data_IF_810427570576
#
_entry.id   IF_810427570576
#
_cell.length_a   1.000
_cell.length_b   1.000
_cell.length_c   1.000
_cell.angle_alpha   90.00
_cell.angle_beta   90.00
_cell.angle_gamma   90.00
#
_symmetry.space_group_name_H-M   'P 1'
#
loop_
_entity.id
_entity.type
_entity.pdbx_description
1 polymer ?
#
# COMPACT_ATOMS: atom_id res chain seq x y z
N UNK A 1 -29.17 -42.33 -15.27
CA UNK A 1 -27.57 -42.16 -14.67
C UNK A 1 -27.16 -41.29 -15.61
N UNK A 2 -26.82 -40.41 -14.39
CA UNK A 2 -25.30 -39.09 -14.62
C UNK A 2 -25.86 -38.44 -16.38
N UNK A 3 -25.08 -36.94 -16.83
CA UNK A 3 -25.25 -36.10 -15.74
C UNK A 3 -25.16 -34.73 -16.19
N UNK A 4 -26.45 -33.40 -16.01
CA UNK A 4 -26.03 -32.09 -17.00
C UNK A 4 -25.84 -31.35 -15.92
N UNK A 5 -24.40 -30.92 -16.65
CA UNK A 5 -23.98 -29.70 -16.19
C UNK A 5 -23.34 -28.90 -17.41
N UNK A 6 -24.32 -27.94 -17.72
CA UNK A 6 -24.10 -27.09 -18.51
C UNK A 6 -25.58 -25.84 -18.97
N UNK A 7 -25.52 -25.45 -17.38
CA UNK A 7 -26.78 -23.98 -17.91
C UNK A 7 -26.22 -23.01 -16.65
N UNK A 8 -25.60 -22.36 -16.58
CA UNK A 8 -25.68 -20.84 -15.82
C UNK A 8 -25.06 -20.08 -16.62
N UNK A 9 -26.03 -19.49 -17.41
CA UNK A 9 -25.94 -18.48 -18.57
C UNK A 9 -27.31 -17.63 -18.31
N UNK A 10 -27.09 -16.68 -18.37
CA UNK A 10 -28.57 -15.77 -18.58
C UNK A 10 -29.89 -15.88 -17.70
N UNK A 11 -29.94 -15.36 -16.78
CA UNK A 11 -31.08 -14.64 -16.04
C UNK A 11 -30.81 -13.34 -14.44
N UNK A 12 -30.70 -12.35 -15.11
CA UNK A 12 -30.53 -11.27 -14.57
C UNK A 12 -30.97 -10.44 -15.27
N UNK A 13 -32.70 -10.19 -15.19
CA UNK A 13 -33.12 -9.08 -15.70
C UNK A 13 -34.60 -8.81 -14.81
N UNK A 14 -34.20 -7.75 -14.04
CA UNK A 14 -35.42 -7.27 -13.68
C UNK A 14 -36.44 -7.63 -12.86
N UNK A 15 -36.69 -7.01 -11.41
CA UNK A 15 -37.01 -6.48 -10.58
C UNK A 15 -37.18 -5.71 -10.44
N UNK A 16 -38.02 -4.36 -10.98
CA UNK A 16 -37.86 -3.40 -10.21
C UNK A 16 -39.27 -3.10 -9.31
N UNK A 17 -38.93 -2.66 -7.90
CA UNK A 17 -39.59 -2.39 -7.38
C UNK A 17 -39.28 -0.87 -6.80
N UNK A 18 -39.95 -0.03 -7.13
CA UNK A 18 -39.59 1.49 -6.62
C UNK A 18 -40.02 1.62 -5.15
N UNK A 19 -39.41 2.39 -4.28
CA UNK A 19 -39.49 2.50 -3.02
C UNK A 19 -39.38 4.09 -3.17
N UNK A 20 -39.99 5.08 -2.52
CA UNK A 20 -39.25 6.55 -2.34
C UNK A 20 -38.50 6.58 -1.23
N UNK A 21 -37.27 6.64 -1.27
CA UNK A 21 -36.54 7.52 -0.25
C UNK A 21 -35.13 8.31 -0.75
N UNK A 22 -35.74 9.50 -0.82
CA UNK A 22 -35.09 10.84 -1.07
C UNK A 22 -34.37 10.73 0.51
N UNK A 23 -33.13 11.31 0.03
CA UNK A 23 -32.44 12.72 1.29
C UNK A 23 -31.98 11.52 2.29
N UNK A 24 -30.62 11.37 2.70
CA UNK A 24 -29.98 12.01 3.67
C UNK A 24 -28.48 11.10 3.21
N UNK A 25 -28.24 10.02 2.52
CA UNK A 25 -26.91 9.31 2.03
C UNK A 25 -25.98 10.45 0.84
N UNK A 26 -26.75 11.03 0.33
CA UNK A 26 -25.66 12.13 -0.39
C UNK A 26 -24.80 13.47 -0.32
N UNK A 27 -24.59 13.48 1.09
CA UNK A 27 -23.95 15.17 1.95
C UNK A 27 -23.32 14.66 2.89
N UNK A 28 -22.76 13.38 3.56
CA UNK A 28 -21.99 13.20 4.46
C UNK A 28 -20.42 12.33 4.02
N UNK A 29 -19.83 13.00 3.20
CA UNK A 29 -18.51 12.55 2.92
C UNK A 29 -17.82 14.02 3.21
N UNK A 30 -16.83 13.99 4.48
CA UNK A 30 -16.20 15.63 4.54
C UNK A 30 -14.76 15.45 4.28
N UNK A 31 -14.45 15.71 3.49
CA UNK A 31 -12.95 15.87 2.55
C UNK A 31 -12.50 17.59 2.40
N UNK A 32 -11.61 18.02 3.37
CA UNK A 32 -10.64 19.55 3.34
C UNK A 32 -9.51 18.98 3.97
N UNK A 33 -8.82 18.14 4.03
CA UNK A 33 -7.61 17.58 4.51
C UNK A 33 -6.38 18.64 4.33
N UNK A 34 -5.72 18.91 4.74
CA UNK A 34 -4.39 19.49 4.70
C UNK A 34 -3.30 18.40 4.82
N UNK A 35 -2.34 17.55 4.06
CA UNK A 35 -0.96 17.05 4.29
C UNK A 35 0.14 18.14 5.04
N UNK A 36 0.34 17.74 6.28
CA UNK A 36 1.20 18.33 6.96
C UNK A 36 2.20 17.59 7.41
N UNK A 37 3.76 18.35 7.41
CA UNK A 37 4.82 17.96 7.83
C UNK A 37 4.59 17.56 9.30
N UNK A 38 5.39 16.64 9.52
CA UNK A 38 5.56 16.61 11.24
C UNK A 38 7.13 15.89 11.67
N UNK A 39 7.24 16.66 12.61
CA UNK A 39 8.67 16.56 13.54
C UNK A 39 8.54 15.10 14.21
N UNK A 40 9.53 14.78 14.14
CA UNK A 40 10.21 13.48 14.82
C UNK A 40 11.02 14.07 15.53
N UNK A 41 10.56 13.49 17.15
CA UNK A 41 11.15 13.73 17.95
C UNK A 41 12.16 12.17 18.38
N UNK A 42 13.29 12.04 18.15
CA UNK A 42 14.20 11.33 19.03
C UNK A 42 14.90 11.65 20.06
N UNK A 43 15.21 10.83 20.91
CA UNK A 43 16.29 10.83 22.22
C UNK A 43 16.67 12.58 22.60
N UNK A 44 17.28 12.78 21.32
CA UNK A 44 18.01 14.42 21.77
C UNK A 44 17.97 15.07 20.44
N UNK A 45 17.12 14.78 19.26
CA UNK A 45 17.10 15.57 18.25
C UNK A 45 15.42 15.06 17.76
N UNK A 46 15.47 16.59 16.93
CA UNK A 46 14.07 16.80 16.81
C UNK A 46 14.23 16.25 14.87
N UNK A 47 14.11 16.14 14.37
CA UNK A 47 14.25 15.67 12.60
C UNK A 47 12.84 16.37 12.16
N UNK A 48 13.20 17.17 11.00
CA UNK A 48 11.87 17.80 10.13
C UNK A 48 11.70 16.13 9.27
N UNK A 49 10.81 16.72 8.28
CA UNK A 49 10.04 16.02 7.13
C UNK A 49 11.29 16.45 6.06
N UNK A 50 11.66 15.75 5.18
CA UNK A 50 12.66 16.32 4.60
C UNK A 50 14.49 16.67 4.66
N UNK A 51 14.25 16.22 5.71
CA UNK A 51 15.67 16.19 6.41
C UNK A 51 16.38 14.79 6.36
N UNK A 52 15.96 13.88 5.77
CA UNK A 52 16.07 12.30 5.10
C UNK A 52 16.45 12.74 3.57
N UNK A 53 15.96 11.30 3.44
CA UNK A 53 16.12 10.99 2.16
C UNK A 53 14.72 11.51 1.26
N UNK A 54 15.39 11.92 -0.04
CA UNK A 54 14.34 12.54 -0.94
C UNK A 54 14.73 11.39 -1.90
N UNK A 55 12.61 11.38 -2.48
CA UNK A 55 12.91 10.01 -3.85
C UNK A 55 12.85 10.55 -5.05
N UNK A 56 13.88 9.92 -5.89
CA UNK A 56 14.39 10.34 -6.80
C UNK A 56 13.41 9.38 -7.76
N UNK A 57 12.65 10.42 -8.92
CA UNK A 57 11.62 9.66 -10.26
C UNK A 57 12.65 8.47 -10.87
N UNK A 58 12.12 7.37 -10.94
CA UNK A 58 13.38 6.12 -11.60
C UNK A 58 14.45 5.67 -10.47
N UNK A 59 14.36 6.22 -9.68
CA UNK A 59 16.00 6.17 -8.82
C UNK A 59 15.88 5.25 -7.42
N UNK A 60 14.31 5.66 -6.58
CA UNK A 60 14.51 5.81 -5.21
C UNK A 60 13.21 4.23 -5.63
N UNK A 61 12.99 3.88 -4.19
CA UNK A 61 12.28 3.22 -3.74
C UNK A 61 11.34 3.82 -2.78
N UNK A 62 9.62 4.06 -2.59
CA UNK A 62 9.38 4.08 -1.41
C UNK A 62 8.50 3.71 -0.93
N UNK A 63 8.03 3.44 0.07
CA UNK A 63 7.09 3.20 1.39
C UNK A 63 6.55 3.66 2.02
N UNK A 64 5.26 3.17 2.07
CA UNK A 64 4.28 4.37 2.26
C UNK A 64 3.25 3.03 3.85
N UNK A 65 3.45 4.08 4.82
CA UNK A 65 3.00 3.43 6.22
C UNK A 65 1.83 4.03 6.61
N UNK A 66 0.56 3.72 6.88
CA UNK A 66 -0.30 4.40 7.71
C UNK A 66 0.19 3.79 9.43
N UNK A 67 0.57 4.58 10.47
CA UNK A 67 0.97 4.13 11.51
C UNK A 67 0.26 4.76 12.61
N UNK A 68 -0.65 5.17 12.26
CA UNK A 68 -2.19 5.66 13.51
C UNK A 68 -3.39 6.38 12.34
N UNK A 69 -4.29 6.07 13.80
CA UNK A 69 -5.69 7.00 13.08
C UNK A 69 -6.09 7.12 14.24
N UNK A 70 -6.21 7.93 14.55
CA UNK A 70 -7.32 8.83 16.04
C UNK A 70 -8.35 9.09 15.45
N UNK A 71 -9.85 8.83 15.80
CA UNK A 71 -10.67 9.51 15.95
C UNK A 71 -11.26 10.23 16.86
N UNK A 72 -11.52 11.26 16.68
CA UNK A 72 -12.31 12.63 17.84
C UNK A 72 -13.55 12.34 18.07
N UNK A 73 -13.48 11.50 19.01
CA UNK A 73 -15.62 10.85 19.46
C UNK A 73 -16.56 12.09 19.36
N UNK A 74 -15.73 13.38 20.20
CA UNK A 74 -16.55 14.22 20.27
C UNK A 74 -17.04 15.60 19.26
N UNK A 75 -16.57 14.58 18.11
CA UNK A 75 -17.21 15.50 16.79
C UNK A 75 -18.09 15.33 16.65
N UNK A 76 -19.06 16.19 16.30
CA UNK A 76 -20.65 16.23 16.21
C UNK A 76 -21.00 15.47 15.19
N UNK A 77 -20.32 14.51 14.29
CA UNK A 77 -20.55 13.93 12.90
C UNK A 77 -21.23 12.60 13.65
N UNK A 78 -19.56 12.11 14.34
CA UNK A 78 -19.28 10.98 15.01
C UNK A 78 -20.61 10.72 16.17
N UNK A 79 -20.71 11.66 16.62
CA UNK A 79 -22.19 11.76 17.81
C UNK A 79 -22.96 11.48 16.99
N UNK A 80 -23.31 11.77 16.00
CA UNK A 80 -24.87 11.74 15.16
C UNK A 80 -25.27 10.13 14.52
N UNK A 81 -23.66 9.67 13.77
CA UNK A 81 -24.13 8.72 13.35
C UNK A 81 -24.57 7.48 14.32
N UNK A 82 -23.59 7.55 15.49
CA UNK A 82 -23.01 6.47 16.37
C UNK A 82 -23.78 6.26 17.69
N UNK A 83 -24.88 6.77 17.99
CA UNK A 83 -26.16 6.95 18.97
C UNK A 83 -26.79 5.57 18.64
N UNK A 84 -26.01 4.64 18.83
CA UNK A 84 -27.03 3.02 18.29
C UNK A 84 -26.05 1.90 18.16
N UNK A 85 -25.25 1.77 19.64
CA UNK A 85 -24.50 0.32 19.47
C UNK A 85 -23.67 0.01 18.15
N UNK A 86 -22.89 0.77 17.52
CA UNK A 86 -22.35 0.48 16.69
C UNK A 86 -20.92 0.60 16.45
N UNK A 87 -20.47 -0.32 15.71
CA UNK A 87 -19.05 -0.86 15.70
C UNK A 87 -18.44 0.38 14.20
N UNK A 88 -17.08 0.74 14.30
CA UNK A 88 -16.28 1.50 13.21
C UNK A 88 -15.20 0.58 12.83
N UNK A 89 -14.83 0.87 11.24
CA UNK A 89 -13.78 0.27 11.58
C UNK A 89 -13.15 1.06 10.09
N UNK A 90 -11.50 1.13 10.09
CA UNK A 90 -10.71 2.01 9.55
C UNK A 90 -10.54 1.15 7.88
N UNK A 91 -10.89 1.92 6.95
CA UNK A 91 -10.20 1.29 5.71
C UNK A 91 -9.41 2.59 4.55
N UNK A 92 -8.30 1.90 4.75
CA UNK A 92 -7.38 2.74 3.47
C UNK A 92 -7.11 2.41 2.51
N UNK A 93 -7.18 3.01 1.17
CA UNK A 93 -7.28 2.67 -0.09
C UNK A 93 -6.14 3.61 -0.47
N UNK A 94 -4.92 3.18 -1.45
CA UNK A 94 -3.83 3.91 -2.42
C UNK A 94 -4.28 3.62 -3.81
N UNK A 95 -4.59 4.69 -4.04
CA UNK A 95 -4.53 4.02 -5.82
C UNK A 95 -4.01 4.82 -6.69
N UNK A 96 -3.17 4.83 -7.94
CA UNK A 96 -2.06 5.53 -8.48
C UNK A 96 -2.26 4.69 -10.14
N UNK A 97 -1.17 5.23 -10.79
CA UNK A 97 -1.12 4.56 -12.12
C UNK A 97 0.18 4.42 -12.07
N UNK A 98 0.66 3.09 -12.66
CA UNK A 98 2.04 2.31 -13.12
C UNK A 98 2.10 1.99 -14.65
N UNK A 99 3.11 2.61 -15.55
CA UNK A 99 3.18 2.31 -17.38
C UNK A 99 1.66 1.89 -17.23
N UNK A 100 0.43 2.78 -17.42
CA UNK A 100 -0.75 2.52 -17.99
C UNK A 100 -1.59 1.91 -17.40
N UNK A 101 -1.11 1.33 -16.52
CA UNK A 101 -1.72 0.10 -15.53
C UNK A 101 -2.18 0.73 -14.25
N UNK A 102 -3.70 0.62 -13.71
CA UNK A 102 -4.39 1.23 -12.60
C UNK A 102 -3.34 0.11 -11.33
N UNK A 103 -3.23 0.52 -10.09
CA UNK A 103 -2.43 0.11 -9.25
C UNK A 103 -3.51 0.84 -7.91
N UNK A 104 -4.50 -0.44 -7.07
CA UNK A 104 -5.46 0.09 -6.30
C UNK A 104 -4.87 -1.19 -5.32
N UNK A 105 -4.72 -0.67 -3.79
CA UNK A 105 -4.19 -1.14 -2.77
C UNK A 105 -5.45 -0.98 -1.99
N UNK A 106 -6.27 -1.73 -0.71
CA UNK A 106 -6.88 -1.99 0.35
C UNK A 106 -6.55 -2.31 1.33
N UNK A 107 -6.20 -1.82 2.86
CA UNK A 107 -6.71 -2.13 3.85
C UNK A 107 -7.61 -1.88 4.57
N UNK A 108 -8.26 -3.11 5.68
CA UNK A 108 -9.31 -3.05 6.45
C UNK A 108 -8.77 -3.10 7.57
N UNK A 109 -9.53 -2.35 8.62
CA UNK A 109 -8.90 -2.48 10.32
C UNK A 109 -10.20 -3.12 10.81
N UNK A 110 -9.75 -3.75 12.19
CA UNK A 110 -10.91 -4.59 12.74
C UNK A 110 -11.97 -3.62 13.41
N UNK A 111 -12.79 -4.15 13.16
CA UNK A 111 -14.54 -3.44 13.85
C UNK A 111 -13.57 -2.79 15.05
N UNK A 112 -14.35 -1.97 15.93
CA UNK A 112 -14.08 -1.15 17.37
C UNK A 112 -14.94 -0.47 17.53
N UNK A 113 -15.56 -0.32 18.94
CA UNK A 113 -16.84 0.34 19.26
C UNK A 113 -16.10 1.45 19.65
N UNK A 114 -16.95 2.53 18.91
CA UNK A 114 -16.73 3.63 19.89
C UNK A 114 -17.54 4.31 21.26
N UNK A 115 -18.23 3.05 21.48
CA UNK A 115 -18.92 3.94 22.62
C UNK A 115 -18.10 3.51 24.21
N UNK A 116 -17.74 4.81 24.72
CA UNK A 116 -16.92 4.92 25.96
C UNK A 116 -16.19 6.11 25.93
N UNK A 117 -16.13 6.04 27.71
CA UNK A 117 -16.11 7.89 28.00
C UNK A 117 -15.12 8.60 28.02
N UNK A 118 -14.14 7.86 27.03
CA UNK A 118 -12.58 8.98 26.20
C UNK A 118 -13.18 9.16 25.21
N UNK A 119 -12.19 10.90 24.66
CA UNK A 119 -12.86 11.85 23.89
C UNK A 119 -12.25 11.17 22.50
N UNK A 120 -11.21 10.34 22.68
CA UNK A 120 -10.52 10.03 21.31
C UNK A 120 -10.07 8.44 21.24
N UNK A 121 -10.34 7.96 19.96
CA UNK A 121 -9.97 6.74 20.19
C UNK A 121 -9.37 6.64 18.90
N UNK A 122 -8.41 5.22 19.31
CA UNK A 122 -7.05 5.16 18.89
C UNK A 122 -7.59 3.98 17.56
N UNK A 123 -7.42 4.07 16.74
CA UNK A 123 -8.17 2.84 15.45
C UNK A 123 -6.99 1.32 15.08
N UNK A 124 -5.90 1.64 15.77
CA UNK A 124 -5.15 0.50 15.51
C UNK A 124 -4.78 -0.25 14.13
N UNK A 125 -4.59 1.31 13.53
CA UNK A 125 -3.87 0.91 12.34
C UNK A 125 -2.80 1.20 12.20
N UNK A 126 -1.98 0.34 11.99
CA UNK A 126 -0.49 -0.33 11.62
C UNK A 126 -0.30 -1.21 10.50
N UNK A 127 -0.28 -0.16 9.52
CA UNK A 127 -0.20 -0.83 7.59
C UNK A 127 0.99 -0.16 7.14
N UNK A 128 1.73 -1.39 6.23
CA UNK A 128 2.01 -1.19 5.42
C UNK A 128 1.22 -1.01 3.84
N UNK A 129 1.26 0.14 3.44
CA UNK A 129 0.20 0.16 2.37
C UNK A 129 0.93 0.05 1.17
N UNK A 130 2.14 0.19 0.66
CA UNK A 130 3.20 0.19 -0.97
C UNK A 130 4.26 -0.16 0.35
N UNK A 131 5.30 -1.00 0.20
CA UNK A 131 6.24 -1.89 0.11
C UNK A 131 7.40 -1.46 -0.77
N UNK A 132 8.49 -0.28 -0.70
CA UNK A 132 9.35 -0.63 -1.54
C UNK A 132 9.46 -0.61 -3.08
N UNK A 133 8.17 0.17 -3.17
CA UNK A 133 7.32 0.64 -4.88
C UNK A 133 8.47 1.11 -5.66
N UNK A 134 8.68 1.10 -6.89
CA UNK A 134 9.59 2.06 -7.38
C UNK A 134 8.92 3.38 -7.70
N UNK A 135 9.99 4.65 -7.38
CA UNK A 135 9.11 5.95 -7.39
C UNK A 135 9.08 6.66 -8.85
N UNK A 136 7.77 5.60 -9.17
CA UNK A 136 7.43 6.22 -11.17
C UNK A 136 5.65 6.40 -10.84
N UNK A 137 5.57 6.23 -9.49
CA UNK A 137 3.82 6.06 -9.78
C UNK A 137 3.67 7.62 -10.23
N UNK A 138 2.25 7.47 -11.18
CA UNK A 138 2.12 8.85 -11.69
C UNK A 138 0.46 8.80 -10.77
N UNK A 139 0.33 10.22 -10.35
CA UNK A 139 -0.48 10.56 -9.32
C UNK A 139 -1.57 9.50 -8.35
N UNK A 140 -0.40 9.48 -7.49
CA UNK A 140 -0.82 8.94 -6.41
C UNK A 140 -1.32 9.23 -5.13
N UNK A 141 -2.91 8.72 -4.95
CA UNK A 141 -3.97 9.06 -4.00
C UNK A 141 -4.29 8.01 -3.04
N UNK A 142 -4.02 8.81 -1.52
CA UNK A 142 -4.48 7.96 -0.81
C UNK A 142 -6.01 8.74 -0.42
N UNK A 143 -7.11 7.46 -0.35
CA UNK A 143 -8.29 7.37 0.31
C UNK A 143 -8.22 6.88 1.53
N UNK A 144 -8.46 7.45 2.83
CA UNK A 144 -8.77 6.87 4.38
C UNK A 144 -10.39 7.21 4.24
N UNK A 145 -10.98 6.24 5.08
CA UNK A 145 -12.32 5.86 5.39
C UNK A 145 -12.12 5.92 6.56
N UNK A 146 -13.46 6.42 7.55
CA UNK A 146 -13.95 5.20 8.49
C UNK A 146 -15.34 5.33 8.03
N UNK A 147 -15.37 3.83 8.34
CA UNK A 147 -16.84 3.11 7.78
C UNK A 147 -17.36 2.55 9.38
N UNK A 148 -18.95 2.57 9.19
CA UNK A 148 -19.96 2.31 10.46
C UNK A 148 -20.91 1.13 10.04
N UNK A 149 -20.82 0.10 10.85
CA UNK A 149 -21.76 -1.29 10.75
C UNK A 149 -23.10 -0.95 11.85
N UNK A 150 -23.99 -0.70 10.82
CA UNK A 150 -25.35 -0.99 11.28
C UNK A 150 -25.59 -2.57 12.09
N UNK A 151 -25.24 -3.09 11.31
CA UNK A 151 -25.53 -4.77 12.25
C UNK A 151 -24.39 -5.94 11.77
N UNK A 152 -24.83 -7.30 12.65
CA UNK A 152 -23.27 -7.88 13.05
C UNK A 152 -22.91 -8.66 11.68
N UNK A 153 -24.03 -8.50 10.99
CA UNK A 153 -23.61 -9.38 9.69
C UNK A 153 -22.16 -8.60 8.87
N UNK A 154 -22.71 -7.14 8.77
CA UNK A 154 -21.45 -6.25 8.16
C UNK A 154 -19.75 -6.22 9.31
N UNK A 155 -20.46 -6.26 10.41
CA UNK A 155 -19.29 -6.35 11.55
C UNK A 155 -18.67 -7.63 11.33
N UNK A 156 -19.12 -8.44 10.87
CA UNK A 156 -18.39 -10.53 10.49
C UNK A 156 -17.72 -10.09 9.03
N UNK A 157 -18.28 -9.30 8.09
CA UNK A 157 -17.93 -8.99 6.88
C UNK A 157 -16.24 -7.98 7.27
N UNK A 158 -16.80 -6.76 7.98
CA UNK A 158 -15.57 -5.74 8.62
C UNK A 158 -14.23 -6.78 8.36
N UNK A 159 -14.86 -7.79 9.49
CA UNK A 159 -13.67 -8.38 10.58
C UNK A 159 -12.72 -9.30 9.34
N UNK A 160 -13.63 -10.49 8.66
CA UNK A 160 -13.58 -11.27 7.82
C UNK A 160 -11.96 -10.32 6.75
N UNK A 161 -12.91 -8.88 6.31
CA UNK A 161 -11.66 -8.46 5.15
C UNK A 161 -10.63 -7.89 5.66
N UNK A 162 -10.54 -7.26 7.24
CA UNK A 162 -9.40 -6.94 7.97
C UNK A 162 -8.27 -7.93 7.89
N UNK A 163 -9.10 -9.46 8.20
CA UNK A 163 -8.22 -10.85 8.68
C UNK A 163 -7.44 -10.90 6.92
N UNK A 164 -7.91 -11.14 5.78
CA UNK A 164 -7.47 -11.28 4.56
C UNK A 164 -6.64 -10.22 4.51
N UNK A 165 -7.13 -8.74 4.30
CA UNK A 165 -6.25 -7.49 4.09
C UNK A 165 -4.76 -7.34 4.83
N UNK A 166 -4.80 -7.94 6.13
CA UNK A 166 -3.70 -8.19 6.86
C UNK A 166 -2.70 -9.43 7.13
N UNK A 167 -3.13 -10.40 6.49
CA UNK A 167 -2.53 -11.40 5.91
C UNK A 167 -2.06 -11.66 4.69
N UNK A 168 -2.39 -10.97 3.50
CA UNK A 168 -1.69 -10.33 2.85
C UNK A 168 -0.82 -9.84 2.65
N UNK A 169 0.51 -10.33 1.43
CA UNK A 169 1.78 -9.81 1.95
C UNK A 169 1.58 -8.52 1.68
N UNK A 170 3.39 -7.50 2.05
CA UNK A 170 3.15 -6.45 1.54
C UNK A 170 2.87 -6.17 -0.02
N UNK A 171 2.33 -5.10 -0.63
CA UNK A 171 2.02 -5.02 -1.82
C UNK A 171 3.11 -4.34 -2.08
N UNK A 172 3.79 -4.85 -3.45
CA UNK A 172 4.53 -4.82 -4.13
C UNK A 172 4.23 -4.34 -5.80
N UNK A 173 4.62 -3.58 -7.06
CA UNK A 173 3.88 -3.65 -8.14
C UNK A 173 3.24 -4.42 -8.31
N UNK A 174 3.62 -5.78 -8.77
CA UNK A 174 3.19 -6.93 -9.43
C UNK A 174 2.51 -7.42 -8.78
N UNK A 175 2.28 -7.40 -7.43
CA UNK A 175 1.34 -7.69 -6.47
C UNK A 175 -0.08 -7.30 -6.76
N UNK A 176 -0.18 -5.58 -6.56
CA UNK A 176 -0.57 -4.78 -6.40
C UNK A 176 -1.73 -4.65 -7.77
N UNK A 177 -1.50 -5.39 -8.85
CA UNK A 177 -1.92 -4.66 -10.09
C UNK A 177 -3.45 -5.83 -10.10
N UNK A 178 -2.94 -7.18 -10.13
CA UNK A 178 -3.83 -8.28 -10.15
C UNK A 178 -4.97 -8.20 -9.04
N UNK A 179 -4.02 -8.87 -8.11
CA UNK A 179 -4.66 -9.12 -6.17
C UNK A 179 -5.06 -7.93 -6.00
N UNK A 180 -4.66 -6.33 -5.66
CA UNK A 180 -4.78 -5.22 -5.31
C UNK A 180 -6.53 -4.53 -5.68
N UNK A 181 -6.23 -4.99 -7.22
CA UNK A 181 -7.67 -4.07 -7.85
C UNK A 181 -8.91 -5.18 -7.81
N UNK A 182 -8.47 -6.46 -7.12
CA UNK A 182 -10.01 -7.59 -7.13
C UNK A 182 -10.50 -7.29 -5.07
N UNK A 183 -9.47 -7.14 -4.48
CA UNK A 183 -10.01 -6.81 -3.26
C UNK A 183 -10.57 -5.47 -2.86
N UNK A 184 -9.52 -4.62 -3.66
CA UNK A 184 -10.65 -2.94 -3.92
C UNK A 184 -12.17 -3.22 -3.95
N UNK A 185 -11.98 -3.87 -5.33
CA UNK A 185 -13.56 -3.96 -5.69
C UNK A 185 -14.11 -4.47 -5.00
N UNK A 186 -14.08 -5.53 -4.30
CA UNK A 186 -14.64 -6.54 -3.46
C UNK A 186 -15.11 -5.75 -2.06
N UNK A 187 -14.58 -4.72 -2.03
CA UNK A 187 -14.31 -3.94 -0.26
C UNK A 187 -15.36 -2.98 -0.71
N UNK A 188 -15.01 -2.48 -1.83
CA UNK A 188 -15.91 -1.31 -2.26
C UNK A 188 -17.58 -1.64 -2.11
N UNK A 189 -17.34 -2.89 -3.23
CA UNK A 189 -19.01 -3.34 -3.56
C UNK A 189 -19.86 -4.01 -2.06
N UNK A 190 -18.85 -4.57 -1.15
CA UNK A 190 -19.36 -5.82 -0.04
C UNK A 190 -19.36 -4.96 1.31
N UNK A 191 -18.88 -4.14 1.54
CA UNK A 191 -18.89 -3.25 2.29
C UNK A 191 -19.85 -2.06 2.00
N UNK A 192 -19.09 -0.87 1.46
CA UNK A 192 -19.88 0.35 0.82
C UNK A 192 -21.15 0.24 -0.37
N UNK A 193 -21.23 -0.63 -1.10
CA UNK A 193 -22.65 -0.91 -1.89
C UNK A 193 -23.50 -1.06 -1.32
N UNK A 194 -24.76 -0.31 -1.79
CA UNK A 194 -26.34 -0.21 -1.68
C UNK A 194 -26.47 0.10 -0.36
N UNK A 195 -25.55 1.58 -0.07
CA UNK A 195 -26.06 1.85 1.23
C UNK A 195 -25.73 1.06 2.44
N UNK A 196 -24.88 -0.04 2.36
CA UNK A 196 -24.82 -1.29 3.72
C UNK A 196 -23.77 -0.43 4.98
N UNK A 197 -22.95 0.06 4.72
CA UNK A 197 -22.16 0.80 5.09
C UNK A 197 -21.76 2.28 4.90
N UNK A 198 -22.08 3.29 5.95
CA UNK A 198 -21.59 4.66 5.25
C UNK A 198 -20.56 5.33 5.60
N UNK A 199 -19.51 6.67 5.23
CA UNK A 199 -18.30 6.99 5.80
C UNK A 199 -18.60 7.94 6.88
N UNK A 200 -17.91 7.22 7.90
CA UNK A 200 -18.22 8.48 9.04
C UNK A 200 -17.16 9.91 8.95
N UNK A 201 -15.85 9.00 7.90
CA UNK A 201 -14.97 10.31 8.08
C UNK A 201 -14.51 10.05 6.49
N UNK A 202 -13.96 10.70 5.65
CA UNK A 202 -13.45 10.08 4.28
C UNK A 202 -12.37 11.73 4.10
N UNK A 203 -11.25 11.29 4.04
CA UNK A 203 -9.49 12.01 3.89
C UNK A 203 -9.40 11.48 2.35
N UNK A 204 -9.28 11.86 1.53
CA UNK A 204 -8.83 11.74 -0.04
C UNK A 204 -7.47 12.94 -0.63
N UNK A 205 -6.64 12.61 -0.40
CA UNK A 205 -5.15 13.06 -0.73
C UNK A 205 -4.39 12.89 -1.62
N UNK A 206 -3.46 13.11 -2.51
CA UNK A 206 -2.40 13.14 -2.86
C UNK A 206 -1.40 12.91 -1.79
N UNK A 207 -0.34 12.22 -2.90
CA UNK A 207 0.80 11.93 -1.87
C UNK A 207 1.63 13.25 -1.35
N UNK A 208 2.14 13.34 -0.26
CA UNK A 208 2.72 14.59 0.14
C UNK A 208 3.97 14.53 -0.47
N UNK A 209 4.21 16.06 -1.49
CA UNK A 209 4.86 16.52 -2.21
C UNK A 209 5.11 18.07 -1.23
N UNK A 210 6.62 18.13 -0.85
CA UNK A 210 6.93 19.21 -0.74
C UNK A 210 8.47 20.03 -1.74
N UNK A 211 7.96 20.53 -2.13
CA UNK A 211 8.52 21.75 -3.12
C UNK A 211 8.95 20.91 -4.44
N UNK A 212 7.67 20.13 -4.44
CA UNK A 212 7.63 18.99 -5.68
C UNK A 212 8.28 17.74 -5.30
N UNK A 213 8.76 17.60 -4.36
CA UNK A 213 9.66 16.62 -3.87
C UNK A 213 8.58 15.47 -2.86
N UNK A 214 8.88 14.15 -3.42
CA UNK A 214 8.56 12.93 -2.29
C UNK A 214 9.12 12.76 -1.11
N UNK A 215 9.52 13.51 0.02
CA UNK A 215 9.90 13.11 1.50
C UNK A 215 9.92 12.19 1.84
N UNK A 216 11.01 11.38 2.53
CA UNK A 216 11.46 10.64 3.67
C UNK A 216 10.84 12.06 4.81
N UNK A 217 9.65 11.09 6.06
CA UNK A 217 9.49 12.00 7.02
C UNK A 217 8.26 11.50 7.63
N UNK A 218 7.23 11.93 8.54
CA UNK A 218 6.31 11.73 9.15
C UNK A 218 5.06 12.84 8.99
N UNK A 219 3.86 12.63 8.60
CA UNK A 219 2.99 13.25 7.92
C UNK A 219 1.36 13.38 8.40
N UNK A 220 1.14 14.65 9.27
CA UNK A 220 -0.10 14.46 9.51
C UNK A 220 -1.60 14.80 8.60
N UNK A 221 -2.48 13.72 8.48
CA UNK A 221 -3.40 14.56 7.70
C UNK A 221 -4.58 14.24 8.66
N UNK A 222 -5.57 15.89 8.86
CA UNK A 222 -6.59 15.77 9.66
C UNK A 222 -7.60 15.60 8.87
N UNK A 223 -9.09 14.57 9.51
CA UNK A 223 -10.31 14.71 9.04
C UNK A 223 -11.48 15.40 9.19
N UNK A 224 -12.31 16.35 8.92
CA UNK A 224 -12.89 16.95 9.61
C UNK A 224 -13.86 17.59 9.05
N UNK A 225 -15.56 17.74 9.79
CA UNK A 225 -16.73 18.16 8.71
C UNK A 225 -16.30 19.53 7.80
N UNK A 226 -15.91 20.42 8.99
CA UNK A 226 -15.31 21.93 8.07
C UNK A 226 -13.68 22.09 7.88
N UNK A 227 -13.46 22.43 6.80
CA UNK A 227 -11.41 22.65 6.68
C UNK A 227 -10.38 23.20 7.54
N UNK A 228 -11.52 24.11 8.36
CA UNK A 228 -11.56 25.23 9.25
C UNK A 228 -11.14 24.58 11.04
N UNK A 229 -11.57 23.58 10.63
CA UNK A 229 -12.22 22.80 12.21
C UNK A 229 -10.76 22.71 12.95
N UNK A 230 -9.55 22.34 12.60
CA UNK A 230 -8.06 22.09 12.78
C UNK A 230 -7.00 22.54 12.54
N UNK A 231 -7.88 24.32 12.25
CA UNK A 231 -6.55 25.25 11.57
C UNK A 231 -5.19 25.52 12.42
N UNK A 232 -5.99 25.19 13.59
CA UNK A 232 -4.57 25.64 14.81
C UNK A 232 -3.64 24.64 14.46
N UNK A 233 -3.66 23.49 14.09
CA UNK A 233 -2.64 22.50 13.90
C UNK A 233 -2.08 22.35 12.50
N UNK A 234 -2.64 23.33 11.43
CA UNK A 234 -2.35 23.42 10.23
C UNK A 234 -0.51 24.65 10.61
N UNK A 235 0.18 25.19 11.69
CA UNK A 235 0.82 25.51 11.89
C UNK A 235 2.33 24.51 11.87
N UNK A 236 3.00 25.00 11.10
CA UNK A 236 4.31 24.16 10.48
C UNK A 236 5.50 23.33 11.70
N UNK A 237 5.56 24.29 12.77
CA UNK A 237 6.62 24.33 13.83
C UNK A 237 6.36 23.30 15.03
N UNK A 238 5.44 23.37 15.24
CA UNK A 238 4.48 23.09 16.36
C UNK A 238 3.85 21.34 16.73
N UNK A 239 4.34 21.13 15.61
CA UNK A 239 3.58 19.46 15.68
C UNK A 239 4.36 18.58 15.60
N UNK A 240 4.70 17.47 16.34
CA UNK A 240 5.47 16.13 17.03
C UNK A 240 4.64 14.94 17.02
N UNK A 241 6.01 14.16 16.62
CA UNK A 241 5.47 12.76 16.23
C UNK A 241 5.92 12.03 17.55
N UNK A 242 5.68 11.38 18.82
CA UNK A 242 6.34 10.99 19.92
C UNK A 242 7.21 9.64 19.63
N UNK A 243 6.57 8.83 18.69
CA UNK A 243 6.21 7.37 18.18
C UNK A 243 5.14 6.87 18.60
N UNK A 244 4.14 7.40 19.37
CA UNK A 244 3.07 6.91 19.83
C UNK A 244 1.81 8.03 19.97
N UNK A 245 2.08 9.36 19.69
CA UNK A 245 1.19 10.64 20.08
C UNK A 245 1.76 11.45 19.07
N UNK A 246 0.66 12.10 18.52
CA UNK A 246 0.75 13.45 17.65
C UNK A 246 0.61 14.41 19.09
N UNK A 247 1.57 15.19 18.86
CA UNK A 247 1.58 16.34 19.86
C UNK A 247 1.68 17.66 19.14
N UNK A 248 0.88 18.98 20.02
CA UNK A 248 0.90 20.55 19.55
C UNK A 248 1.24 20.88 20.66
N UNK A 249 2.33 21.95 20.58
CA UNK A 249 3.24 22.70 21.59
C UNK A 249 3.15 21.52 22.87
N UNK A 250 3.96 20.16 23.07
CA UNK A 250 3.71 19.07 24.14
C UNK A 250 2.63 18.85 24.64
N UNK A 251 1.71 19.33 24.40
CA UNK A 251 0.06 18.50 24.50
C UNK A 251 -0.26 17.52 23.50
N UNK A 252 -0.56 15.98 23.93
CA UNK A 252 -1.45 15.39 22.88
C UNK A 252 -2.80 15.73 22.62
N UNK A 253 -2.99 15.33 21.22
CA UNK A 253 -3.70 16.00 20.18
C UNK A 253 -5.13 15.39 20.70
N UNK A 254 -5.83 15.50 21.71
CA UNK A 254 -7.09 14.34 21.66
C UNK A 254 -8.72 14.85 21.07
N UNK A 255 -9.11 15.93 20.56
CA UNK A 255 -9.82 17.01 20.41
C UNK A 255 -9.67 16.69 18.16
N UNK A 256 -9.06 16.19 18.24
CA UNK A 256 -9.03 16.14 16.63
C UNK A 256 -9.11 14.40 16.12
N UNK A 257 -9.86 14.12 14.79
CA UNK A 257 -9.36 12.97 14.21
C UNK A 257 -8.21 13.28 12.93
N UNK A 258 -7.31 12.51 13.44
CA UNK A 258 -6.21 12.34 12.15
C UNK A 258 -5.69 10.83 12.27
N UNK A 259 -4.92 11.15 10.97
CA UNK A 259 -3.95 10.16 10.65
C UNK A 259 -2.46 10.66 10.56
N UNK A 260 -1.66 9.32 11.26
CA UNK A 260 0.09 9.21 10.69
C UNK A 260 0.39 8.85 9.58
N UNK A 261 1.15 9.21 8.18
CA UNK A 261 1.41 8.78 7.24
C UNK A 261 3.26 8.62 7.32
N UNK A 262 3.82 7.51 7.33
CA UNK A 262 5.42 7.55 7.72
C UNK A 262 5.40 7.20 6.01
N UNK A 263 7.06 7.94 5.26
CA UNK A 263 6.96 7.87 4.43
C UNK A 263 8.62 7.65 4.15
N UNK A 264 9.08 6.29 3.63
CA UNK A 264 10.33 6.10 3.63
C UNK A 264 10.75 5.54 2.40
N UNK A 265 12.13 6.19 2.32
CA UNK A 265 13.19 6.45 0.57
C UNK A 265 13.97 5.36 0.88
N UNK A 266 14.22 4.66 -0.14
CA UNK A 266 15.17 3.51 -0.18
C UNK A 266 15.99 3.93 -1.81
N UNK A 267 16.78 3.27 -1.53
CA UNK A 267 17.66 3.73 -2.95
C UNK A 267 17.75 2.05 -3.72
N UNK A 268 17.98 0.86 -2.88
CA UNK A 268 17.75 -0.02 -3.34
C UNK A 268 16.71 -1.17 -2.61
N UNK A 269 15.98 -2.37 -3.05
CA UNK A 269 15.36 -2.95 -3.38
C UNK A 269 15.79 -4.16 -2.19
N UNK A 270 17.13 -4.87 -2.70
CA UNK A 270 18.17 -5.68 -2.24
C UNK A 270 18.68 -5.24 -1.49
N UNK A 271 19.48 -5.55 -0.15
CA UNK A 271 20.62 -5.09 0.52
C UNK A 271 21.58 -5.15 -0.36
N UNK A 272 22.04 -6.19 -1.24
CA UNK A 272 23.20 -6.23 -2.34
C UNK A 272 22.50 -6.89 -3.26
N UNK A 273 22.97 -7.25 -4.45
CA UNK A 273 22.94 -8.01 -5.54
C UNK A 273 22.88 -9.37 -5.56
N UNK A 274 24.00 -9.95 -4.79
CA UNK A 274 24.24 -11.40 -4.31
C UNK A 274 22.48 -11.71 -3.78
N UNK A 275 22.27 -11.22 -2.75
CA UNK A 275 21.12 -11.74 -2.23
C UNK A 275 19.55 -11.55 -3.38
N UNK A 276 19.87 -10.44 -4.19
CA UNK A 276 18.98 -10.94 -5.47
C UNK A 276 18.77 -12.15 -6.20
N UNK A 277 20.15 -12.95 -6.41
CA UNK A 277 20.45 -14.09 -6.88
C UNK A 277 19.69 -14.98 -6.30
N UNK A 278 19.49 -15.06 -5.13
CA UNK A 278 19.04 -15.87 -3.94
C UNK A 278 17.71 -16.07 -3.63
N UNK A 279 16.93 -15.05 -4.80
CA UNK A 279 15.20 -14.77 -4.70
C UNK A 279 14.41 -15.91 -4.80
N UNK A 280 14.07 -17.02 -4.73
CA UNK A 280 13.10 -18.10 -5.47
C UNK A 280 12.17 -17.51 -5.93
N UNK A 281 11.37 -16.63 -5.28
CA UNK A 281 10.49 -16.17 -6.03
C UNK A 281 9.97 -15.68 -6.99
N UNK A 282 11.51 -14.93 -7.88
CA UNK A 282 11.40 -14.04 -9.03
C UNK A 282 12.00 -15.19 -10.37
N UNK A 283 11.34 -15.22 -11.22
CA UNK A 283 11.57 -16.35 -12.31
C UNK A 283 12.69 -15.98 -12.71
N UNK A 284 13.48 -14.96 -12.93
CA UNK A 284 14.57 -14.51 -13.58
C UNK A 284 15.90 -15.40 -12.60
N UNK A 285 15.79 -15.22 -11.22
CA UNK A 285 17.16 -16.02 -10.54
C UNK A 285 17.01 -17.42 -11.08
N UNK A 286 16.26 -18.00 -11.18
CA UNK A 286 16.25 -19.74 -11.65
C UNK A 286 17.36 -19.49 -13.17
N UNK A 287 16.82 -18.81 -13.88
CA UNK A 287 17.73 -18.51 -15.48
C UNK A 287 19.05 -17.67 -15.18
N UNK A 288 19.36 -17.50 -14.30
CA UNK A 288 21.14 -16.81 -14.08
C UNK A 288 21.14 -18.07 -13.30
N UNK A 289 20.65 -18.90 -12.61
CA UNK A 289 21.10 -20.37 -12.00
C UNK A 289 21.72 -20.76 -13.02
N UNK A 290 20.84 -21.29 -13.89
CA UNK A 290 20.96 -22.28 -15.19
C UNK A 290 22.42 -21.78 -16.35
N UNK A 291 22.41 -20.31 -16.26
CA UNK A 291 24.16 -19.58 -16.82
C UNK A 291 24.88 -19.91 -16.05
N UNK A 292 24.90 -19.94 -14.49
CA UNK A 292 26.19 -20.42 -14.22
C UNK A 292 26.11 -21.46 -13.87
N UNK A 293 25.45 -22.85 -13.83
CA UNK A 293 25.73 -23.70 -13.77
C UNK A 293 26.36 -24.57 -15.59
N UNK A 294 25.34 -24.12 -16.26
CA UNK A 294 26.01 -24.64 -17.26
C UNK A 294 27.40 -24.22 -17.92
N UNK A 295 28.08 -22.44 -17.60
CA UNK A 295 29.22 -22.79 -17.67
C UNK A 295 30.13 -23.07 -17.00
N UNK A 296 29.97 -23.34 -16.16
CA UNK A 296 30.75 -24.63 -15.39
C UNK A 296 30.86 -25.69 -15.63
N UNK A 297 29.94 -26.26 -16.18
CA UNK A 297 29.30 -27.80 -17.17
C UNK A 297 30.11 -27.94 -18.38
N UNK A 298 30.90 -26.37 -18.55
CA UNK A 298 31.25 -26.81 -20.29
C UNK A 298 32.99 -27.43 -19.82
N UNK A 299 33.69 -26.93 -18.65
CA UNK A 299 34.32 -27.59 -18.71
C UNK A 299 34.53 -29.35 -18.46
N UNK A 300 33.63 -29.79 -18.48
CA UNK A 300 33.51 -31.32 -18.90
C UNK A 300 32.67 -31.97 -19.70
N UNK A 301 32.37 -31.13 -20.79
CA UNK A 301 32.30 -31.60 -22.37
C UNK A 301 33.02 -31.67 -23.26
N UNK A 302 33.09 -33.20 -23.50
CA UNK A 302 34.85 -33.72 -24.55
C UNK A 302 33.89 -33.53 -26.20
N UNK A 303 32.70 -33.49 -26.66
CA UNK A 303 32.26 -33.33 -27.77
C UNK A 303 32.16 -31.91 -28.45
N UNK A 304 32.16 -31.85 -29.76
CA UNK A 304 32.37 -30.57 -29.98
C UNK A 304 30.63 -30.63 -30.33
N UNK A 305 29.75 -31.40 -30.30
CA UNK A 305 27.98 -31.41 -30.43
C UNK A 305 27.77 -30.85 -28.93
N UNK A 306 28.18 -31.62 -28.34
CA UNK A 306 27.69 -31.34 -26.91
C UNK A 306 28.27 -29.70 -26.51
N UNK A 307 29.79 -29.15 -26.59
CA UNK A 307 29.76 -28.10 -26.08
C UNK A 307 29.05 -27.01 -27.03
N UNK A 308 28.25 -27.22 -28.28
CA UNK A 308 27.72 -26.28 -29.10
C UNK A 308 26.09 -26.29 -28.74
N UNK A 309 25.71 -27.49 -27.90
CA UNK A 309 24.25 -27.42 -27.36
C UNK A 309 24.34 -26.60 -25.71
N UNK A 310 25.48 -26.95 -25.46
CA UNK A 310 26.11 -26.04 -24.11
C UNK A 310 25.59 -24.83 -24.31
N UNK A 311 26.47 -24.08 -25.10
CA UNK A 311 26.45 -22.84 -25.32
C UNK A 311 25.64 -22.06 -25.60
N UNK A 312 24.29 -23.03 -26.50
CA UNK A 312 23.27 -22.62 -26.90
C UNK A 312 21.86 -22.59 -25.58
N UNK A 313 22.01 -23.12 -24.62
CA UNK A 313 21.60 -23.41 -23.58
C UNK A 313 22.08 -22.19 -22.74
N UNK A 314 23.11 -21.99 -22.71
CA UNK A 314 23.86 -20.62 -22.05
C UNK A 314 23.36 -19.13 -22.52
N UNK A 315 23.13 -19.22 -23.48
CA UNK A 315 22.56 -18.37 -24.52
C UNK A 315 21.05 -18.04 -24.13
N UNK A 316 20.70 -19.12 -24.27
CA UNK A 316 19.06 -18.85 -23.81
C UNK A 316 18.65 -18.87 -22.11
N UNK A 317 19.60 -19.13 -21.55
CA UNK A 317 19.30 -18.92 -20.22
C UNK A 317 19.26 -17.29 -19.93
N UNK A 318 20.32 -16.86 -20.94
CA UNK A 318 21.42 -15.52 -20.40
C UNK A 318 20.23 -14.35 -20.97
N UNK A 319 19.67 -14.85 -22.25
CA UNK A 319 18.65 -13.98 -22.93
C UNK A 319 17.24 -14.08 -22.34
N UNK A 320 16.59 -15.05 -21.76
CA UNK A 320 15.29 -15.24 -20.96
C UNK A 320 15.80 -14.33 -19.39
N UNK A 321 16.54 -14.71 -19.09
CA UNK A 321 17.02 -14.44 -17.47
C UNK A 321 16.90 -11.90 -17.53
N UNK A 322 17.47 -11.79 -18.65
CA UNK A 322 17.33 -10.61 -18.63
C UNK A 322 16.25 -10.23 -19.44
N UNK A 323 15.27 -11.01 -19.82
CA UNK A 323 14.38 -10.48 -20.45
C UNK A 323 12.89 -10.41 -19.16
N UNK A 324 13.50 -11.56 -19.01
CA UNK A 324 12.43 -12.34 -17.22
C UNK A 324 13.17 -10.54 -16.29
N UNK A 325 14.25 -10.41 -16.10
CA UNK A 325 14.86 -9.66 -15.00
C UNK A 325 14.26 -7.88 -15.80
N UNK A 326 14.13 -7.69 -16.86
CA UNK A 326 13.83 -6.26 -17.80
C UNK A 326 12.21 -6.54 -17.31
N UNK A 327 11.45 -7.27 -17.12
CA UNK A 327 9.95 -7.38 -17.13
C UNK A 327 9.48 -7.32 -15.53
N UNK A 328 10.60 -7.42 -14.84
CA UNK A 328 10.25 -6.97 -13.23
C UNK A 328 9.85 -6.09 -12.91
N UNK A 329 8.71 -5.31 -12.64
CA UNK A 329 7.89 -4.18 -12.17
C UNK A 329 8.48 -3.65 -11.10
N UNK A 330 8.73 -4.10 -10.06
CA UNK A 330 9.07 -4.38 -8.81
C UNK A 330 10.81 -3.63 -8.36
N UNK A 331 11.52 -4.04 -9.81
CA UNK A 331 13.13 -3.32 -9.93
C UNK A 331 12.80 -2.11 -10.42
N UNK A 332 13.88 -0.71 -10.10
CA UNK A 332 14.22 0.44 -10.64
C UNK A 332 15.52 -0.28 -11.80
N UNK A 333 15.62 0.43 -13.13
CA UNK A 333 16.37 0.30 -13.85
C UNK A 333 18.39 -0.01 -13.25
N UNK A 334 17.97 1.07 -12.74
CA UNK A 334 19.85 0.96 -12.24
C UNK A 334 20.16 -0.49 -11.11
N UNK A 335 19.44 -0.72 -10.52
CA UNK A 335 18.98 -2.64 -9.43
C UNK A 335 19.23 -3.39 -10.78
N UNK A 336 18.42 -3.61 -11.59
CA UNK A 336 18.30 -4.60 -12.73
C UNK A 336 20.30 -4.74 -13.32
N UNK A 337 20.45 -3.61 -13.31
CA UNK A 337 21.97 -3.43 -14.35
C UNK A 337 22.94 -3.86 -13.36
N UNK A 338 22.62 -3.67 -12.32
CA UNK A 338 23.43 -4.65 -11.26
C UNK A 338 23.61 -5.60 -11.32
N UNK A 339 22.76 -6.08 -10.82
CA UNK A 339 21.77 -8.12 -10.53
C UNK A 339 22.90 -8.11 -11.75
N UNK A 340 22.29 -7.78 -13.16
CA UNK A 340 22.93 -8.54 -14.49
C UNK A 340 23.91 -8.87 -14.59
N UNK A 341 25.10 -7.58 -13.87
CA UNK A 341 26.65 -7.78 -14.14
C UNK A 341 26.69 -8.17 -12.53
N UNK A 342 26.13 -8.49 -12.19
CA UNK A 342 27.06 -9.36 -10.84
C UNK A 342 26.51 -10.78 -11.29
N UNK A 343 25.64 -11.16 -12.00
CA UNK A 343 25.44 -12.50 -12.03
C UNK A 343 26.57 -13.08 -13.38
N UNK A 344 26.75 -12.01 -14.17
CA UNK A 344 27.68 -12.49 -15.08
C UNK A 344 29.11 -12.37 -14.85
N UNK A 345 29.79 -11.91 -13.58
CA UNK A 345 30.72 -11.77 -12.94
C UNK A 345 30.93 -12.90 -12.22
N UNK A 346 30.11 -13.37 -11.66
CA UNK A 346 29.91 -14.53 -11.27
C UNK A 346 30.14 -15.92 -11.84
N UNK A 347 29.34 -15.95 -12.88
CA UNK A 347 29.52 -16.70 -14.49
C UNK A 347 30.76 -16.86 -14.84
N UNK A 348 31.46 -15.48 -14.62
CA UNK A 348 32.94 -15.91 -15.46
C UNK A 348 34.25 -16.06 -14.23
N UNK A 349 33.68 -15.88 -12.61
CA UNK A 349 34.49 -16.58 -11.97
C UNK A 349 34.55 -18.03 -11.86
N UNK A 350 33.44 -18.85 -12.22
CA UNK A 350 33.96 -20.36 -12.72
C UNK A 350 34.21 -20.90 -13.40
N UNK A 351 34.88 -19.75 -14.65
CA UNK A 351 35.69 -20.42 -15.78
C UNK A 351 36.99 -20.34 -15.56
N UNK A 352 37.54 -19.39 -14.44
CA UNK A 352 38.44 -19.75 -14.55
C UNK A 352 39.12 -20.21 -12.98
N UNK A 353 38.60 -20.95 -12.55
CA UNK A 353 38.77 -22.15 -11.88
C UNK A 353 38.69 -23.30 -12.72
#
# INVERSE_FOLDING_TARGET
>A
MFNSIFKFNQALVFLFLISPSTTLAEEMSLSTSRVIGVQQKTENTIKKPCEGKKAQFGNSYVTLELIKMTVNKDDNLVKRILNSNRASFPVAKLNATYKEQNISISKVGSTKSIIGGESSLDMGVEWVLIDRLPWVLKAPKIEIKLGYTSDSTLEALAQSFSEITNNLPNYTVSSSIQVGLGVAQAIDKLLFGDGRSGDLLKIQKDLPLIANQLCEGYYAIFGAEKSNTYEKYYKKDDLVWTGHDLQFKDKTIKDASFIILRIVVSDRYYMQPEFALNDTNKPWTRKYSDLITGLFELSYISTSEGLKEQRNKIRNSLLEAKILLNADLDLIFQEKLEIHSYALKEANKNLKR
#
